data_IF_290869078192
#
_entry.id   IF_290869078192
#
_cell.length_a   1.000
_cell.length_b   1.000
_cell.length_c   1.000
_cell.angle_alpha   90.00
_cell.angle_beta   90.00
_cell.angle_gamma   90.00
#
_symmetry.space_group_name_H-M   'P 1'
#
loop_
_entity.id
_entity.type
_entity.pdbx_description
1 polymer ?
#
# COMPACT_ATOMS: atom_id res chain seq x y z
N UNK A 1 12.05 -7.57 5.08
CA UNK A 1 11.43 -6.28 5.34
C UNK A 1 9.55 -6.40 5.00
N UNK A 2 9.05 -6.07 6.42
CA UNK A 2 7.66 -6.34 6.38
C UNK A 2 6.80 -5.16 5.22
N UNK A 3 7.45 -4.25 5.12
CA UNK A 3 6.85 -3.17 4.38
C UNK A 3 6.64 -3.40 2.99
N UNK A 4 7.95 -4.32 2.21
CA UNK A 4 7.72 -4.49 0.83
C UNK A 4 6.95 -6.22 0.85
N UNK A 5 6.42 -6.98 1.87
CA UNK A 5 5.59 -8.00 1.62
C UNK A 5 3.89 -7.60 1.58
N UNK A 6 3.93 -6.67 2.69
CA UNK A 6 2.82 -5.74 2.11
C UNK A 6 2.67 -4.75 0.99
N UNK A 7 3.52 -4.76 0.01
CA UNK A 7 3.26 -4.52 -1.25
C UNK A 7 3.00 -5.34 -2.32
N UNK A 8 4.08 -6.31 -2.23
CA UNK A 8 3.81 -7.51 -3.49
C UNK A 8 2.41 -8.17 -2.88
N UNK A 9 1.79 -7.96 -2.17
CA UNK A 9 0.38 -8.83 -2.56
C UNK A 9 -0.37 -7.43 -2.60
N UNK A 10 -0.24 -6.29 -2.43
CA UNK A 10 -1.13 -5.15 -3.54
C UNK A 10 -0.51 -4.35 -4.79
N UNK A 11 0.33 -5.18 -4.97
CA UNK A 11 1.19 -4.48 -6.35
C UNK A 11 0.54 -5.66 -7.44
N UNK A 12 -0.17 -7.01 -7.20
CA UNK A 12 -0.64 -8.10 -7.49
C UNK A 12 -2.34 -7.52 -7.96
N UNK A 13 -3.09 -6.71 -6.57
CA UNK A 13 -4.35 -6.22 -6.64
C UNK A 13 -4.54 -5.72 -7.37
N UNK A 14 -3.46 -4.58 -7.52
CA UNK A 14 -3.85 -2.92 -8.01
C UNK A 14 -3.83 -3.37 -9.58
N UNK A 15 -3.08 -4.24 -9.94
CA UNK A 15 -3.01 -5.01 -11.66
C UNK A 15 -4.26 -5.60 -12.16
N UNK A 16 -4.91 -5.96 -10.93
CA UNK A 16 -6.32 -7.42 -11.25
C UNK A 16 -7.52 -6.36 -11.23
N UNK A 17 -7.34 -5.31 -11.34
CA UNK A 17 -8.45 -4.11 -11.10
C UNK A 17 -9.58 -4.65 -10.50
N UNK A 18 -9.31 -5.56 -9.55
CA UNK A 18 -10.60 -6.26 -8.16
C UNK A 18 -10.04 -5.72 -6.84
N UNK A 19 -10.63 -5.08 -6.10
CA UNK A 19 -10.83 -4.27 -4.55
C UNK A 19 -9.38 -4.07 -4.07
N UNK A 20 -9.19 -2.87 -4.18
CA UNK A 20 -8.09 -2.42 -3.90
C UNK A 20 -8.22 -1.68 -2.50
N UNK A 21 -9.42 -1.42 -1.93
CA UNK A 21 -10.02 -1.42 -1.01
C UNK A 21 -9.39 -2.59 0.28
N UNK A 22 -9.83 -4.09 -0.29
CA UNK A 22 -9.96 -4.84 0.39
C UNK A 22 -8.31 -5.14 0.67
N UNK A 23 -7.33 -4.80 -0.57
CA UNK A 23 -5.74 -5.43 -0.65
C UNK A 23 -5.38 -4.23 0.55
N UNK A 24 -5.58 -3.02 0.50
CA UNK A 24 -5.10 -1.94 1.94
C UNK A 24 -5.58 -2.41 3.16
N UNK A 25 -6.97 -2.79 3.40
CA UNK A 25 -6.78 -3.64 4.47
C UNK A 25 -6.79 -4.65 4.68
N UNK A 26 -6.44 -5.42 3.49
CA UNK A 26 -5.17 -7.00 4.59
C UNK A 26 -3.93 -6.91 4.49
N UNK A 27 -3.24 -5.59 3.15
CA UNK A 27 -2.22 -5.23 3.64
C UNK A 27 -1.81 -4.25 5.12
N UNK A 28 -2.82 -3.83 5.66
CA UNK A 28 -2.81 -3.27 6.88
C UNK A 28 -2.71 -4.73 8.11
N UNK A 29 -3.64 -5.37 8.32
CA UNK A 29 -3.79 -6.31 8.82
C UNK A 29 -2.09 -6.77 9.05
N UNK A 30 -1.44 -7.12 7.70
CA UNK A 30 -0.43 -7.94 8.01
C UNK A 30 1.09 -6.95 8.44
N UNK A 31 0.79 -5.63 8.22
CA UNK A 31 1.45 -4.43 8.52
C UNK A 31 1.70 -4.48 10.54
N UNK A 32 0.12 -4.28 11.09
CA UNK A 32 -0.26 -4.45 12.50
C UNK A 32 0.72 -6.09 13.22
N UNK A 33 0.37 -7.12 12.25
CA UNK A 33 0.63 -8.25 12.79
C UNK A 33 2.00 -8.53 12.57
N UNK A 34 2.84 -7.95 11.96
CA UNK A 34 4.25 -7.86 12.23
C UNK A 34 4.74 -6.57 13.07
N UNK A 35 4.16 -6.20 14.28
CA UNK A 35 4.58 -5.66 15.26
C UNK A 35 4.95 -3.70 15.28
N UNK A 36 4.02 -3.39 14.24
CA UNK A 36 3.83 -1.93 13.78
C UNK A 36 2.43 -1.99 14.97
N UNK A 37 2.92 -0.66 15.29
CA UNK A 37 1.42 -0.43 16.21
C UNK A 37 0.37 0.23 15.60
N UNK A 38 0.52 0.80 14.55
CA UNK A 38 -0.30 2.12 14.33
C UNK A 38 0.13 2.26 12.45
N UNK A 39 -1.05 1.84 11.69
CA UNK A 39 -1.58 2.34 10.15
C UNK A 39 -1.65 3.66 9.84
N UNK A 40 -0.68 4.63 9.31
CA UNK A 40 -1.25 6.09 9.32
C UNK A 40 -2.34 5.95 7.85
N UNK A 41 -1.63 5.27 7.07
CA UNK A 41 -2.19 5.10 5.37
C UNK A 41 -1.36 3.81 5.04
N UNK A 42 -2.16 3.29 4.10
CA UNK A 42 -2.01 2.23 2.94
C UNK A 42 -3.15 2.62 2.41
N UNK A 43 -2.39 3.02 1.05
CA UNK A 43 -3.41 3.65 -0.19
C UNK A 43 -2.40 3.06 -1.86
N UNK A 44 -3.27 2.92 -2.88
CA UNK A 44 -2.85 3.28 -4.53
C UNK A 44 -3.21 4.47 -5.14
N UNK A 45 -2.38 5.07 -5.69
CA UNK A 45 -1.92 6.41 -6.02
C UNK A 45 -1.75 6.09 -7.74
N UNK A 46 -2.24 7.16 -8.56
CA UNK A 46 -1.85 7.22 -9.65
C UNK A 46 -0.04 7.82 -9.90
N UNK A 47 0.81 6.95 -10.14
CA UNK A 47 2.04 7.50 -10.06
C UNK A 47 2.72 8.98 -10.58
N UNK A 48 1.99 9.58 -11.68
CA UNK A 48 2.28 10.83 -12.31
C UNK A 48 1.36 11.86 -11.11
N UNK A 49 0.07 11.62 -11.49
CA UNK A 49 -0.55 12.58 -10.46
C UNK A 49 -1.00 12.29 -9.34
N UNK A 50 -0.57 11.42 -8.28
CA UNK A 50 -1.02 11.23 -6.95
C UNK A 50 -2.30 11.21 -6.59
N UNK A 51 -3.39 10.88 -7.74
CA UNK A 51 -4.85 10.72 -7.90
C UNK A 51 -5.12 9.68 -7.27
N UNK A 52 -6.34 9.13 -7.13
CA UNK A 52 -6.98 7.95 -6.95
C UNK A 52 -6.75 7.02 -7.84
N UNK A 53 -6.53 5.97 -7.83
CA UNK A 53 -5.66 5.26 -8.94
C UNK A 53 -7.24 4.50 -9.30
N UNK A 54 -6.89 4.50 -10.64
CA UNK A 54 -8.31 3.98 -11.26
C UNK A 54 -7.82 3.01 -12.47
N UNK A 55 -8.12 1.67 -12.24
CA UNK A 55 -7.31 0.68 -12.61
C UNK A 55 -7.73 0.71 -14.10
N UNK A 56 -8.23 1.23 -15.06
CA UNK A 56 -8.77 1.26 -16.25
C UNK A 56 -8.46 1.49 -16.89
N UNK A 57 -7.19 1.93 -16.60
CA UNK A 57 -6.42 2.87 -17.76
C UNK A 57 -4.81 2.38 -18.24
N UNK A 58 -4.47 1.26 -17.30
CA UNK A 58 -3.06 0.27 -17.61
C UNK A 58 -1.94 1.56 -17.14
N UNK A 59 -2.35 2.14 -15.94
CA UNK A 59 -1.17 3.54 -15.71
C UNK A 59 -0.37 2.93 -14.69
N UNK A 60 0.80 3.44 -14.51
CA UNK A 60 1.76 3.23 -13.72
C UNK A 60 1.10 3.33 -12.00
N UNK A 61 1.23 2.63 -11.41
CA UNK A 61 0.82 3.02 -10.22
C UNK A 61 1.88 3.13 -8.98
N UNK A 62 1.63 3.72 -7.43
CA UNK A 62 2.40 3.94 -6.31
C UNK A 62 1.80 3.30 -5.24
N UNK A 63 1.97 2.25 -4.68
CA UNK A 63 1.81 2.28 -3.19
C UNK A 63 2.40 2.72 -2.08
N UNK A 64 1.93 3.62 -1.56
CA UNK A 64 2.05 4.30 -0.13
C UNK A 64 1.73 4.00 0.78
N UNK A 65 2.76 3.84 1.58
CA UNK A 65 2.24 3.81 3.24
C UNK A 65 3.18 4.66 4.35
N UNK A 66 2.55 4.72 5.60
CA UNK A 66 3.22 5.53 6.21
C UNK A 66 2.44 4.58 7.73
N UNK A 67 3.67 3.84 8.57
CA UNK A 67 3.61 3.09 9.79
C UNK A 67 4.57 3.52 10.92
N UNK A 68 4.12 2.93 11.96
CA UNK A 68 4.84 3.30 13.41
C UNK A 68 5.37 2.26 14.17
N UNK A 69 6.43 2.10 14.40
CA UNK A 69 7.22 0.85 14.79
C UNK A 69 8.09 1.75 16.47
N UNK A 70 6.96 0.86 17.40
CA UNK A 70 6.82 1.95 18.55
C UNK A 70 7.13 3.38 18.49
N UNK A 71 7.47 4.06 18.63
CA UNK A 71 7.51 5.92 18.47
C UNK A 71 8.60 6.52 17.05
N UNK A 72 8.76 5.46 16.30
CA UNK A 72 9.78 5.73 14.93
C UNK A 72 8.35 5.34 14.07
N UNK A 73 8.30 6.72 13.16
CA UNK A 73 7.60 6.90 11.98
C UNK A 73 8.18 6.17 10.89
N UNK A 74 7.89 5.03 10.11
CA UNK A 74 8.10 4.43 8.51
C UNK A 74 7.27 4.92 7.83
N UNK A 75 8.10 5.70 6.78
CA UNK A 75 7.16 6.06 4.96
C UNK A 75 7.75 5.39 4.38
N UNK A 76 7.04 4.27 3.30
CA UNK A 76 7.58 4.23 2.13
C UNK A 76 6.72 4.44 1.01
N UNK A 77 7.71 3.72 -0.27
CA UNK A 77 6.55 4.30 -1.96
C UNK A 77 7.31 3.16 -2.26
N UNK A 78 6.42 2.35 -3.38
CA UNK A 78 6.95 1.69 -4.22
C UNK A 78 6.06 1.54 -5.54
N UNK A 79 6.70 1.90 -6.09
CA UNK A 79 6.21 1.60 -7.57
C UNK A 79 5.84 -0.02 -8.22
N UNK A 80 4.61 0.05 -9.15
CA UNK A 80 4.22 -1.42 -9.63
C UNK A 80 3.30 -0.95 -10.82
#
# INVERSE_FOLDING_TARGET
HVVVRAHDNMAAVARAEGKIEAATQAGMKTIIAAGFTKVDYLCVRDAETLKTFLAAHNRPARILVAAWLGQTRLIDNIGV
#
